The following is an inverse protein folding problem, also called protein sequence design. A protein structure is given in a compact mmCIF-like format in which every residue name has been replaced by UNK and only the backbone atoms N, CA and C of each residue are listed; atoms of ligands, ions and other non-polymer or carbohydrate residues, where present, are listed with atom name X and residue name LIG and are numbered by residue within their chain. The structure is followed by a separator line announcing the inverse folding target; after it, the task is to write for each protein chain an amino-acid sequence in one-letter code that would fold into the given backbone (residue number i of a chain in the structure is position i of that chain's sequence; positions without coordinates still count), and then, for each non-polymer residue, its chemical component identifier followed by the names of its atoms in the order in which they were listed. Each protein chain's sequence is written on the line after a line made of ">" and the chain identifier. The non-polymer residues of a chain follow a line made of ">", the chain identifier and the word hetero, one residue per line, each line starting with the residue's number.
data_IF_651681503634
#
_entry.id   IF_651681503634
#
_cell.length_a   1.000
_cell.length_b   1.000
_cell.length_c   1.000
_cell.angle_alpha   90.00
_cell.angle_beta   90.00
_cell.angle_gamma   90.00
#
_symmetry.space_group_name_H-M   'P 1'
#
loop_
_entity.id
_entity.type
_entity.pdbx_description
1 polymer ?
#
# COMPACT_ATOMS: atom_id res chain seq x y z
N UNK A 1 -30.30 -6.74 -33.45
CA UNK A 1 -30.35 -6.07 -34.21
C UNK A 1 -29.74 -5.18 -35.10
N UNK A 2 -28.13 -5.58 -35.73
CA UNK A 2 -27.14 -4.95 -36.26
C UNK A 2 -27.26 -5.05 -37.31
N UNK A 3 -27.88 -3.97 -38.19
CA UNK A 3 -28.23 -3.26 -39.26
C UNK A 3 -26.88 -2.96 -40.07
N UNK A 4 -26.66 -4.19 -40.84
CA UNK A 4 -24.75 -3.52 -41.78
C UNK A 4 -24.55 -2.06 -42.22
N UNK A 5 -25.70 -1.60 -43.01
CA UNK A 5 -25.68 -0.62 -43.66
C UNK A 5 -25.79 0.44 -42.06
N UNK A 6 -26.20 0.46 -41.42
CA UNK A 6 -25.92 1.95 -40.17
C UNK A 6 -24.34 1.31 -39.84
N UNK A 7 -23.35 0.20 -39.45
CA UNK A 7 -22.30 0.22 -39.37
C UNK A 7 -21.19 0.63 -40.77
N UNK A 8 -21.85 0.75 -41.34
CA UNK A 8 -21.06 1.74 -42.94
C UNK A 8 -20.95 2.76 -43.08
N UNK A 9 -22.13 3.42 -42.76
CA UNK A 9 -22.70 4.50 -42.42
C UNK A 9 -21.85 5.51 -41.33
N UNK A 10 -21.38 4.75 -39.99
CA UNK A 10 -20.76 5.27 -39.15
C UNK A 10 -19.01 5.19 -39.26
N UNK A 11 -19.00 4.15 -40.21
CA UNK A 11 -17.47 4.15 -40.55
C UNK A 11 -16.87 5.14 -41.39
N UNK A 12 -17.72 5.69 -42.63
CA UNK A 12 -17.70 6.27 -43.52
C UNK A 12 -17.18 8.19 -42.74
N UNK A 13 -18.65 8.00 -42.00
CA UNK A 13 -18.63 9.78 -41.28
C UNK A 13 -16.98 9.63 -40.76
N UNK A 14 -16.57 8.83 -39.96
CA UNK A 14 -15.13 8.61 -39.47
C UNK A 14 -14.32 8.78 -39.94
N UNK A 15 -14.06 8.15 -41.08
CA UNK A 15 -13.25 8.07 -42.30
C UNK A 15 -12.96 9.58 -43.29
N UNK A 16 -14.07 10.30 -43.30
CA UNK A 16 -14.17 11.64 -44.03
C UNK A 16 -13.80 12.52 -43.25
N UNK A 17 -13.75 12.41 -41.60
CA UNK A 17 -13.41 13.66 -40.57
C UNK A 17 -12.16 13.26 -39.57
N UNK A 18 -11.11 11.89 -40.20
CA UNK A 18 -9.90 11.45 -39.46
C UNK A 18 -9.52 12.25 -38.22
N UNK A 19 -9.01 13.27 -38.53
CA UNK A 19 -8.35 14.55 -37.63
C UNK A 19 -9.19 14.82 -36.40
N UNK A 20 -10.65 14.80 -36.95
CA UNK A 20 -11.36 15.63 -35.67
C UNK A 20 -12.01 14.16 -34.56
N UNK A 21 -12.53 13.16 -35.37
CA UNK A 21 -12.33 11.89 -34.66
C UNK A 21 -11.27 11.29 -33.89
N UNK A 22 -10.00 11.96 -34.27
CA UNK A 22 -8.96 11.47 -33.69
C UNK A 22 -8.89 12.11 -32.55
N UNK A 23 -9.45 13.37 -32.25
CA UNK A 23 -9.29 14.54 -31.03
C UNK A 23 -10.07 14.41 -30.29
N UNK A 24 -11.38 13.79 -30.87
CA UNK A 24 -12.51 13.83 -29.99
C UNK A 24 -12.02 12.43 -29.13
N UNK A 25 -11.99 11.46 -30.26
CA UNK A 25 -11.25 10.00 -29.25
C UNK A 25 -10.32 10.35 -28.45
N UNK A 26 -9.31 11.15 -28.65
CA UNK A 26 -8.17 11.24 -27.90
C UNK A 26 -8.33 11.36 -26.80
N UNK A 27 -9.28 13.08 -26.44
CA UNK A 27 -9.83 13.37 -25.15
C UNK A 27 -10.25 12.69 -24.36
N UNK A 28 -11.29 11.20 -24.72
CA UNK A 28 -11.71 10.60 -24.16
C UNK A 28 -10.70 9.52 -23.42
N UNK A 29 -10.05 8.96 -24.42
CA UNK A 29 -8.71 8.19 -24.18
C UNK A 29 -7.98 8.15 -23.18
N UNK A 30 -7.56 9.77 -23.58
CA UNK A 30 -6.00 10.40 -22.27
C UNK A 30 -7.12 10.61 -21.26
N UNK A 31 -8.24 10.83 -20.81
CA UNK A 31 -8.61 11.04 -19.13
C UNK A 31 -9.07 9.87 -18.53
N UNK A 32 -9.28 8.43 -19.62
CA UNK A 32 -9.52 6.76 -18.95
C UNK A 32 -8.13 6.54 -18.71
N UNK A 33 -7.22 6.83 -19.73
CA UNK A 33 -5.88 6.43 -19.23
C UNK A 33 -4.71 6.87 -18.14
N UNK A 34 -5.25 8.47 -17.75
CA UNK A 34 -4.96 9.01 -16.72
C UNK A 34 -5.60 8.42 -15.49
N UNK A 35 -7.00 8.18 -15.41
CA UNK A 35 -7.52 7.67 -14.22
C UNK A 35 -6.85 6.48 -14.02
N UNK A 36 -6.61 5.40 -15.10
CA UNK A 36 -5.89 4.01 -14.97
C UNK A 36 -4.56 4.16 -14.01
N UNK A 37 -3.40 4.73 -14.59
CA UNK A 37 -2.84 5.21 -14.35
C UNK A 37 -2.32 5.82 -12.37
N UNK A 38 -3.33 6.77 -12.56
CA UNK A 38 -3.71 7.25 -11.04
C UNK A 38 -4.03 6.17 -10.15
N UNK A 39 -5.34 5.59 -10.60
CA UNK A 39 -5.34 4.16 -9.41
C UNK A 39 -4.50 3.21 -9.37
N UNK A 40 -4.15 2.65 -10.76
CA UNK A 40 -2.97 1.67 -10.66
C UNK A 40 -1.89 1.82 -9.78
N UNK A 41 -1.47 2.99 -10.03
CA UNK A 41 -0.25 3.35 -9.32
C UNK A 41 -0.78 3.80 -7.81
N UNK A 42 -1.79 4.16 -7.29
CA UNK A 42 -2.06 4.79 -6.09
C UNK A 42 -2.22 3.30 -5.16
N UNK A 43 -2.67 1.93 -6.20
CA UNK A 43 -2.60 0.78 -5.58
C UNK A 43 -1.60 -0.05 -5.25
N UNK A 44 -0.14 0.62 -5.92
CA UNK A 44 0.89 -0.14 -6.29
C UNK A 44 1.34 0.36 -4.62
N UNK A 45 1.41 1.92 -4.18
CA UNK A 45 1.84 2.15 -3.36
C UNK A 45 1.09 1.94 -1.81
N UNK A 46 -0.28 1.65 -2.03
CA UNK A 46 -0.76 0.68 -1.05
C UNK A 46 -0.69 -0.50 -0.52
N UNK A 47 -0.49 -1.57 -1.98
CA UNK A 47 -0.26 -2.77 -1.79
C UNK A 47 1.45 -2.83 -0.93
N UNK A 48 2.44 -1.99 -1.49
CA UNK A 48 3.87 -1.64 -1.00
C UNK A 48 4.03 -1.96 0.70
N UNK A 49 2.98 -0.56 0.63
CA UNK A 49 3.16 -0.36 2.54
C UNK A 49 1.98 -1.03 3.26
N UNK A 50 1.35 -1.66 2.62
CA UNK A 50 0.52 -3.13 3.36
C UNK A 50 1.65 -4.54 3.51
N UNK A 51 2.51 -4.52 1.94
CA UNK A 51 3.75 -5.83 2.07
C UNK A 51 4.61 -5.55 3.38
N UNK A 52 4.76 -4.39 3.83
CA UNK A 52 5.90 -3.74 4.61
C UNK A 52 5.56 -3.98 6.17
N UNK A 53 4.16 -3.32 6.10
CA UNK A 53 3.41 -3.86 7.62
C UNK A 53 3.26 -5.52 7.29
N UNK A 54 2.63 -6.33 6.44
CA UNK A 54 3.07 -8.22 6.39
C UNK A 54 3.92 -8.68 7.37
N UNK A 55 4.84 -8.47 7.33
CA UNK A 55 5.99 -8.84 8.09
C UNK A 55 5.54 -9.02 9.21
N UNK A 56 5.44 -7.34 10.20
CA UNK A 56 5.00 -7.64 11.53
C UNK A 56 4.15 -7.57 12.13
N UNK A 57 3.74 -7.95 13.30
CA UNK A 57 2.59 -7.52 13.81
C UNK A 57 1.92 -5.87 13.85
N UNK A 58 0.81 -5.71 12.81
CA UNK A 58 0.63 -4.47 13.11
C UNK A 58 -0.68 -3.74 14.50
N UNK A 59 -0.38 -4.54 15.36
CA UNK A 59 -1.10 -4.12 16.59
C UNK A 59 -0.09 -4.44 18.05
N UNK A 60 1.05 -4.08 17.91
CA UNK A 60 2.26 -3.84 18.68
C UNK A 60 2.39 -2.40 19.16
N UNK A 61 2.91 -2.03 20.28
CA UNK A 61 3.40 -1.06 20.64
C UNK A 61 4.94 -1.04 20.98
N UNK A 62 5.53 -0.24 20.49
CA UNK A 62 7.57 -0.46 20.85
C UNK A 62 7.96 0.79 21.47
N UNK A 63 8.12 0.79 22.86
CA UNK A 63 8.50 2.01 23.90
C UNK A 63 10.16 1.69 24.17
N UNK A 64 10.87 2.74 23.95
CA UNK A 64 12.05 2.84 24.03
C UNK A 64 12.13 4.31 25.14
N UNK A 65 13.35 4.05 25.77
CA UNK A 65 14.02 5.19 26.87
C UNK A 65 14.41 6.21 25.99
N UNK A 66 13.97 7.16 26.35
CA UNK A 66 14.46 8.55 26.06
C UNK A 66 15.77 9.39 26.93
N UNK A 67 15.96 10.96 27.12
CA UNK A 67 16.11 11.60 27.81
C UNK A 67 15.30 12.91 28.51
N UNK A 68 15.40 12.48 29.50
CA UNK A 68 14.19 13.79 30.03
C UNK A 68 14.60 14.87 29.71
N UNK A 69 13.92 15.86 29.39
CA UNK A 69 13.70 17.22 28.43
C UNK A 69 13.34 18.37 29.96
N UNK A 70 12.76 17.58 30.71
CA UNK A 70 11.87 18.62 31.95
C UNK A 70 12.74 17.87 33.42
N UNK A 71 12.16 19.26 33.86
CA UNK A 71 12.57 19.05 35.89
C UNK A 71 11.26 18.18 36.04
N UNK A 72 11.23 17.65 37.11
CA UNK A 72 9.93 16.44 37.69
C UNK A 72 10.45 16.04 39.31
N UNK A 73 9.42 16.34 40.05
CA UNK A 73 9.82 16.40 41.42
C UNK A 73 10.56 16.19 42.49
N UNK A 74 11.91 17.33 41.79
CA UNK A 74 13.57 17.67 42.44
C UNK A 74 14.36 16.69 41.43
N UNK A 75 14.07 15.95 40.71
CA UNK A 75 14.69 15.40 39.54
C UNK A 75 15.17 16.18 38.28
N UNK A 76 16.57 16.63 38.17
CA UNK A 76 17.05 17.21 37.15
C UNK A 76 16.86 16.93 35.77
N UNK A 77 17.05 17.64 34.86
CA UNK A 77 16.39 16.99 32.93
C UNK A 77 17.70 16.54 32.72
N UNK A 78 17.35 16.26 31.35
CA UNK A 78 19.36 15.59 30.76
C UNK A 78 19.25 13.73 31.72
N UNK A 79 18.51 12.84 32.50
CA UNK A 79 18.82 11.79 32.72
C UNK A 79 17.94 11.02 31.33
N UNK A 80 18.90 9.73 31.34
CA UNK A 80 18.70 8.67 30.37
C UNK A 80 17.50 7.97 31.24
N UNK A 81 16.53 7.58 30.45
CA UNK A 81 15.58 6.56 30.82
C UNK A 81 15.88 5.44 29.92
N UNK A 82 16.52 4.31 31.01
CA UNK A 82 17.06 2.73 30.61
C UNK A 82 15.62 2.02 30.95
N UNK A 83 15.07 0.80 29.92
CA UNK A 83 14.01 0.42 30.46
C UNK A 83 15.06 -1.05 30.96
N UNK A 84 14.01 -1.89 31.84
CA UNK A 84 14.72 -2.61 32.62
C UNK A 84 13.86 -4.12 32.02
N UNK A 85 14.65 -5.91 32.26
CA UNK A 85 13.62 -6.88 32.40
C UNK A 85 12.09 -6.47 33.46
N UNK A 86 11.95 -6.24 34.49
CA UNK A 86 11.05 -5.76 34.96
C UNK A 86 9.71 -4.74 34.69
N UNK A 87 10.40 -4.38 33.46
CA UNK A 87 9.20 -3.36 32.98
C UNK A 87 8.15 -4.04 32.15
N UNK A 88 9.08 -4.96 31.46
CA UNK A 88 8.19 -6.14 30.75
C UNK A 88 7.06 -6.74 31.80
N UNK A 89 7.24 -7.26 32.89
CA UNK A 89 6.41 -7.68 33.57
C UNK A 89 5.12 -6.28 34.34
N UNK A 90 5.74 -5.44 34.75
CA UNK A 90 4.88 -3.92 35.21
C UNK A 90 4.04 -3.53 34.03
N UNK A 91 4.28 -3.67 32.82
CA UNK A 91 3.74 -3.27 31.44
C UNK A 91 2.75 -3.97 30.65
N UNK A 92 2.86 -5.83 31.19
CA UNK A 92 1.76 -7.07 31.12
C UNK A 92 0.42 -6.55 31.79
N UNK A 93 0.18 -6.06 32.93
CA UNK A 93 -1.28 -5.88 33.41
C UNK A 93 -1.51 -4.67 33.03
N UNK A 94 -1.28 -4.03 31.52
CA UNK A 94 -1.69 -2.53 31.60
C UNK A 94 -3.14 -3.22 30.27
N UNK A 95 -3.97 -2.27 30.40
CA UNK A 95 -5.02 -2.91 29.50
C UNK A 95 -4.77 -3.14 28.13
N UNK A 96 -5.74 -4.36 27.23
CA UNK A 96 -5.20 -4.29 26.13
C UNK A 96 -4.16 -5.20 26.06
N UNK A 97 -3.34 -5.36 26.88
CA UNK A 97 -1.88 -5.99 26.36
C UNK A 97 -1.94 -7.29 26.84
N UNK A 98 -1.97 -8.24 25.80
CA UNK A 98 -2.10 -9.68 25.62
C UNK A 98 -0.87 -9.89 26.02
N UNK A 99 0.68 -9.74 25.32
CA UNK A 99 2.03 -10.18 25.78
C UNK A 99 2.97 -9.30 25.71
N UNK A 100 4.02 -9.42 26.35
CA UNK A 100 5.30 -8.39 26.17
C UNK A 100 6.40 -8.89 26.03
N UNK A 101 7.39 -8.54 25.17
CA UNK A 101 7.98 -8.75 24.45
C UNK A 101 9.32 -7.74 24.86
N UNK A 102 11.03 -8.29 24.16
CA UNK A 102 11.47 -7.26 24.31
C UNK A 102 12.81 -7.16 22.92
N UNK A 103 13.58 -6.45 22.67
CA UNK A 103 14.43 -6.28 21.28
C UNK A 103 15.73 -5.39 21.96
N UNK A 104 16.64 -5.92 22.18
CA UNK A 104 18.36 -5.69 22.37
C UNK A 104 19.26 -5.20 21.26
N UNK A 105 19.51 -4.72 20.36
CA UNK A 105 20.37 -5.25 19.66
C UNK A 105 21.76 -4.99 20.08
N UNK A 106 22.73 -6.16 19.99
CA UNK A 106 24.02 -6.06 20.16
C UNK A 106 24.75 -5.22 19.36
N UNK A 107 25.46 -4.29 19.37
CA UNK A 107 26.06 -3.25 19.17
C UNK A 107 27.53 -3.83 19.03
N UNK A 108 28.01 -4.82 20.27
CA UNK A 108 29.76 -4.90 20.17
C UNK A 108 29.68 -5.90 19.33
N UNK A 109 29.25 -6.77 18.36
CA UNK A 109 29.26 -8.05 17.53
C UNK A 109 29.33 -7.45 16.23
N UNK A 110 30.89 -7.54 16.17
CA UNK A 110 31.36 -7.17 14.69
C UNK A 110 31.70 -8.35 13.45
N UNK A 111 31.14 -9.08 13.85
CA UNK A 111 31.23 -10.65 12.97
C UNK A 111 30.78 -11.71 13.39
N UNK A 112 30.41 -12.26 12.75
CA UNK A 112 29.26 -14.13 13.07
C UNK A 112 30.58 -14.75 12.10
N UNK A 113 30.67 -16.12 12.49
CA UNK A 113 31.58 -16.75 11.74
C UNK A 113 31.30 -18.43 11.60
N UNK A 114 31.07 -18.93 10.56
CA UNK A 114 30.88 -20.38 10.69
C UNK A 114 31.96 -21.10 9.37
N UNK A 115 33.02 -21.47 10.33
CA UNK A 115 33.80 -22.18 9.64
C UNK A 115 34.63 -21.32 9.38
N UNK A 116 34.97 -21.33 7.70
CA UNK A 116 36.20 -20.54 7.30
C UNK A 116 35.13 -18.90 6.47
N UNK A 117 33.25 -19.23 6.90
CA UNK A 117 32.61 -17.80 6.65
C UNK A 117 32.41 -17.34 7.13
N UNK A 118 32.42 -15.74 6.89
CA UNK A 118 31.97 -14.87 7.80
C UNK A 118 31.36 -13.80 7.74
N UNK A 119 30.37 -13.37 7.61
CA UNK A 119 29.97 -12.03 7.54
C UNK A 119 29.56 -10.87 8.79
N UNK A 120 28.87 -9.61 8.57
CA UNK A 120 28.79 -8.62 9.83
C UNK A 120 26.74 -8.81 9.63
N UNK A 121 26.46 -8.94 10.41
CA UNK A 121 25.11 -9.60 10.10
C UNK A 121 24.64 -8.96 12.00
N UNK A 122 22.89 -8.41 11.88
CA UNK A 122 22.44 -7.79 13.38
C UNK A 122 21.64 -8.98 14.04
N UNK A 123 22.69 -8.78 15.68
CA UNK A 123 22.59 -9.81 16.61
C UNK A 123 21.31 -9.28 17.24
N UNK A 124 20.10 -9.54 17.73
CA UNK A 124 19.79 -9.13 19.02
C UNK A 124 19.23 -10.42 19.88
N UNK A 125 19.69 -9.10 21.07
CA UNK A 125 18.69 -10.59 22.37
C UNK A 125 17.30 -10.20 22.28
N UNK A 126 15.98 -10.65 22.11
CA UNK A 126 15.01 -11.40 22.84
C UNK A 126 13.92 -11.99 23.24
N UNK A 127 13.42 -11.72 23.87
CA UNK A 127 12.29 -12.60 24.47
C UNK A 127 11.62 -13.70 23.66
N UNK A 128 11.17 -15.00 23.84
CA UNK A 128 10.29 -15.55 23.52
C UNK A 128 9.24 -15.23 22.59
N UNK A 129 8.42 -14.43 23.07
CA UNK A 129 6.77 -13.61 22.54
C UNK A 129 7.44 -12.68 21.30
N UNK A 130 8.82 -12.68 21.31
CA UNK A 130 9.19 -11.61 20.06
C UNK A 130 8.85 -12.11 18.59
N UNK A 131 8.92 -13.34 18.71
CA UNK A 131 8.52 -14.12 17.35
C UNK A 131 6.99 -13.93 17.03
N UNK A 132 6.27 -13.55 17.88
CA UNK A 132 4.97 -13.34 17.58
C UNK A 132 4.69 -11.95 16.80
N UNK A 133 5.91 -10.66 17.78
CA UNK A 133 5.63 -9.29 17.28
C UNK A 133 6.18 -9.22 15.75
N UNK A 134 7.27 -9.97 15.82
CA UNK A 134 7.67 -10.04 14.22
C UNK A 134 6.62 -10.61 13.45
N UNK A 135 5.74 -11.77 13.35
CA UNK A 135 5.19 -12.76 12.57
C UNK A 135 6.55 -13.64 12.25
N UNK A 136 7.15 -13.90 12.83
CA UNK A 136 8.38 -15.05 12.45
C UNK A 136 8.01 -16.31 12.01
N UNK A 137 7.61 -16.16 10.47
CA UNK A 137 7.56 -17.65 9.46
C UNK A 137 8.95 -18.61 10.11
N UNK A 138 9.17 -19.58 10.47
CA UNK A 138 10.00 -20.44 10.57
C UNK A 138 9.97 -21.40 9.39
N UNK A 139 10.78 -21.86 8.73
CA UNK A 139 11.28 -22.38 7.77
C UNK A 139 11.80 -24.13 8.30
N UNK A 140 12.43 -23.98 8.80
CA UNK A 140 13.57 -24.86 9.46
C UNK A 140 13.60 -24.94 11.17
N UNK A 141 13.59 -26.16 11.80
CA UNK A 141 13.70 -25.44 13.19
C UNK A 141 12.56 -25.14 14.15
N UNK A 142 12.88 -24.28 15.00
CA UNK A 142 12.12 -23.54 16.18
C UNK A 142 12.30 -22.24 16.50
N UNK A 143 11.67 -21.43 16.81
CA UNK A 143 11.94 -20.53 17.33
C UNK A 143 12.32 -20.08 18.96
N UNK A 144 12.98 -19.24 19.75
CA UNK A 144 13.67 -19.80 20.93
C UNK A 144 12.31 -20.07 22.18
N UNK A 145 12.21 -20.39 22.96
CA UNK A 145 10.99 -20.90 24.16
C UNK A 145 12.13 -20.24 25.46
N UNK A 146 10.89 -20.19 26.34
CA UNK A 146 11.35 -20.20 27.70
C UNK A 146 12.00 -20.96 28.50
N UNK A 147 12.30 -22.22 28.13
CA UNK A 147 13.61 -22.85 28.66
C UNK A 147 14.56 -22.44 28.20
N UNK A 148 14.94 -21.78 26.90
CA UNK A 148 16.22 -21.21 26.42
C UNK A 148 16.57 -19.87 26.92
N UNK A 149 14.86 -19.05 27.80
CA UNK A 149 15.63 -17.97 28.19
C UNK A 149 16.05 -18.59 29.81
N UNK A 150 15.13 -19.37 30.76
CA UNK A 150 15.76 -19.86 32.04
C UNK A 150 16.68 -20.21 32.45
N UNK A 151 17.52 -21.13 31.02
CA UNK A 151 18.58 -21.49 31.40
C UNK A 151 19.67 -21.11 31.04
N UNK A 152 19.40 -19.80 30.45
CA UNK A 152 20.43 -19.23 29.44
C UNK A 152 21.28 -20.06 28.12
N UNK A 153 20.43 -20.45 27.44
CA UNK A 153 20.70 -21.76 26.39
C UNK A 153 21.66 -20.72 25.55
N UNK A 154 22.86 -21.11 25.33
CA UNK A 154 23.76 -20.84 23.85
C UNK A 154 23.22 -21.08 22.49
N UNK A 155 21.69 -20.62 22.59
CA UNK A 155 21.24 -20.97 20.92
C UNK A 155 20.98 -19.71 19.84
N UNK A 156 20.38 -19.96 19.09
CA UNK A 156 20.62 -19.05 17.86
C UNK A 156 19.54 -19.28 16.90
N UNK A 157 18.60 -18.41 16.50
CA UNK A 157 17.78 -18.33 15.19
C UNK A 157 18.06 -17.41 14.24
N UNK A 158 18.23 -18.31 12.88
CA UNK A 158 18.74 -16.88 11.85
C UNK A 158 18.15 -16.81 10.71
N UNK A 159 18.19 -15.77 10.37
CA UNK A 159 17.28 -15.83 8.83
C UNK A 159 17.99 -16.28 7.78
N UNK A 160 17.37 -16.48 6.66
CA UNK A 160 17.49 -17.03 5.36
C UNK A 160 18.76 -16.59 5.14
N UNK A 161 18.71 -15.43 4.90
CA UNK A 161 20.23 -14.54 4.11
C UNK A 161 21.10 -15.00 4.99
N UNK A 162 21.23 -14.95 6.55
CA UNK A 162 22.06 -15.51 7.17
C UNK A 162 22.65 -17.03 6.51
N UNK A 163 21.98 -17.88 6.91
CA UNK A 163 22.21 -19.43 6.17
C UNK A 163 22.59 -19.62 5.02
N UNK A 164 22.27 -18.51 3.95
CA UNK A 164 22.82 -18.54 2.46
C UNK A 164 24.41 -18.00 2.72
N UNK A 165 24.51 -17.45 3.71
CA UNK A 165 25.89 -16.24 3.60
C UNK A 165 26.56 -17.45 4.60
N UNK A 166 26.43 -18.09 5.42
CA UNK A 166 27.19 -18.69 6.34
C UNK A 166 27.25 -20.69 5.91
N UNK A 167 26.17 -21.19 5.68
CA UNK A 167 26.45 -22.28 5.16
C UNK A 167 26.18 -22.71 3.66
N UNK A 168 25.87 -21.83 2.65
CA UNK A 168 25.44 -22.64 1.64
C UNK A 168 24.82 -23.62 1.27
N UNK A 169 24.55 -24.19 0.90
CA UNK A 169 23.85 -25.55 0.55
C UNK A 169 23.91 -26.29 1.92
N UNK A 170 24.55 -26.48 2.97
CA UNK A 170 24.92 -27.02 4.75
C UNK A 170 23.69 -26.50 5.15
N UNK A 171 23.37 -28.11 5.79
CA UNK A 171 22.21 -27.52 6.65
C UNK A 171 22.87 -27.21 8.19
N UNK A 172 22.06 -25.76 8.18
CA UNK A 172 22.55 -25.06 9.38
C UNK A 172 21.99 -25.66 11.09
N UNK A 173 20.84 -26.53 11.11
CA UNK A 173 20.32 -26.67 12.53
C UNK A 173 21.59 -27.84 12.47
N UNK A 174 21.76 -27.81 14.30
CA UNK A 174 22.27 -28.05 15.37
C UNK A 174 24.49 -27.69 14.68
N UNK A 175 23.84 -26.80 14.07
CA UNK A 175 25.63 -26.67 13.73
C UNK A 175 25.73 -25.49 14.72
N UNK A 176 26.84 -25.27 14.90
CA UNK A 176 27.57 -24.04 15.94
C UNK A 176 28.28 -23.39 15.30
N UNK A 177 27.78 -21.76 15.77
CA UNK A 177 28.35 -20.77 14.79
C UNK A 177 28.88 -19.81 15.85
N UNK A 178 30.02 -19.00 15.84
CA UNK A 178 30.67 -18.07 16.62
C UNK A 178 30.16 -16.85 16.38
N UNK A 179 29.46 -16.64 17.81
CA UNK A 179 28.86 -14.56 17.56
C UNK A 179 29.31 -13.90 18.55
N UNK A 180 30.80 -12.94 17.73
CA UNK A 180 31.26 -12.37 18.87
C UNK A 180 32.47 -12.99 19.91
N UNK A 181 32.75 -14.42 19.48
CA UNK A 181 33.85 -14.77 20.20
C UNK A 181 33.14 -16.19 21.02
N UNK A 182 31.46 -16.00 20.79
CA UNK A 182 31.10 -16.92 21.83
C UNK A 182 30.19 -17.94 20.76
N UNK A 183 30.12 -19.45 21.34
CA UNK A 183 29.67 -20.74 20.59
C UNK A 183 28.36 -20.57 20.93
N UNK A 184 27.43 -20.20 19.46
CA UNK A 184 25.92 -20.75 19.57
C UNK A 184 25.48 -21.98 18.78
N UNK A 185 24.42 -22.27 19.33
CA UNK A 185 24.12 -23.33 18.15
C UNK A 185 22.83 -23.31 17.64
N UNK A 186 22.89 -23.52 16.63
CA UNK A 186 21.71 -23.18 15.53
C UNK A 186 20.52 -23.80 15.82
N UNK A 187 18.85 -22.96 16.07
CA UNK A 187 18.21 -24.07 16.33
C UNK A 187 16.93 -23.70 15.58
N UNK A 188 17.11 -23.01 14.62
CA UNK A 188 16.01 -22.70 13.72
C UNK A 188 16.52 -21.72 12.60
N UNK A 189 15.83 -21.97 11.49
CA UNK A 189 16.19 -21.05 10.73
C UNK A 189 14.94 -20.23 10.38
N UNK A 190 14.81 -18.65 10.27
CA UNK A 190 12.99 -18.25 9.89
C UNK A 190 13.27 -17.40 8.18
N UNK A 191 12.11 -17.02 7.65
CA UNK A 191 12.24 -16.12 6.81
C UNK A 191 10.79 -15.13 7.06
N UNK A 192 11.03 -14.17 6.25
CA UNK A 192 10.35 -12.48 6.50
C UNK A 192 9.80 -12.24 5.48
N UNK A 193 8.44 -12.22 4.80
CA UNK A 193 8.09 -12.06 3.84
C UNK A 193 8.03 -10.19 3.64
N UNK A 194 8.15 -9.62 4.49
CA UNK A 194 8.12 -8.15 4.79
C UNK A 194 9.28 -7.23 4.67
N UNK A 195 10.51 -8.25 4.93
CA UNK A 195 11.63 -6.96 4.47
C UNK A 195 13.17 -8.42 4.12
N UNK A 196 13.74 -7.85 3.20
CA UNK A 196 14.82 -8.53 2.95
C UNK A 196 15.63 -8.36 4.23
N UNK A 197 15.61 -7.21 4.26
CA UNK A 197 17.00 -6.73 5.82
C UNK A 197 16.69 -7.71 6.76
N UNK A 198 15.73 -8.20 7.12
CA UNK A 198 15.56 -8.63 8.38
C UNK A 198 15.76 -10.18 8.35
N UNK A 199 15.99 -10.32 7.06
CA UNK A 199 16.82 -12.07 6.74
C UNK A 199 18.20 -12.19 7.25
N UNK A 200 18.81 -10.90 7.53
CA UNK A 200 20.24 -10.86 7.86
C UNK A 200 20.38 -10.79 9.87
N UNK A 201 18.71 -11.07 10.28
CA UNK A 201 19.24 -11.02 11.78
C UNK A 201 19.59 -12.32 12.34
N UNK A 202 20.22 -12.31 13.05
CA UNK A 202 20.15 -13.64 14.33
C UNK A 202 19.36 -13.06 15.89
N UNK A 203 18.60 -13.89 16.45
CA UNK A 203 18.14 -13.81 17.49
C UNK A 203 18.86 -14.79 18.40
N UNK A 204 19.08 -14.53 19.54
CA UNK A 204 19.26 -14.96 21.03
C UNK A 204 18.23 -14.42 22.24
N UNK A 205 17.92 -15.73 23.26
CA UNK A 205 17.37 -15.34 24.34
C UNK A 205 18.38 -14.47 24.74
N UNK A 206 17.08 -13.38 25.78
CA UNK A 206 17.79 -11.96 26.26
C UNK A 206 18.97 -12.33 27.48
N UNK A 207 18.68 -13.33 28.24
CA UNK A 207 19.07 -13.99 29.25
C UNK A 207 20.38 -13.63 29.09
N UNK A 208 20.63 -14.75 27.64
CA UNK A 208 22.09 -15.07 27.19
C UNK A 208 22.80 -14.13 27.01
N UNK A 209 22.25 -13.34 26.22
CA UNK A 209 22.71 -11.93 25.75
C UNK A 209 23.15 -10.92 26.78
N UNK A 210 22.55 -10.88 27.85
CA UNK A 210 22.54 -10.33 29.14
C UNK A 210 24.06 -10.86 29.71
N UNK A 211 23.82 -11.94 30.02
CA UNK A 211 24.81 -12.73 30.38
C UNK A 211 26.10 -13.02 29.95
N UNK A 212 26.00 -12.80 28.95
CA UNK A 212 27.42 -13.28 27.89
C UNK A 212 27.89 -12.12 27.39
N UNK A 213 27.32 -10.87 26.75
CA UNK A 213 27.94 -9.58 26.42
C UNK A 213 27.53 -8.55 27.21
N UNK A 214 27.01 -8.86 28.15
CA UNK A 214 27.25 -7.71 29.52
C UNK A 214 26.16 -6.63 29.15
N UNK A 215 25.64 -6.88 28.90
CA UNK A 215 24.07 -5.93 28.29
C UNK A 215 23.83 -5.52 29.99
N UNK A 216 23.58 -6.37 30.55
CA UNK A 216 22.90 -6.11 32.38
C UNK A 216 21.40 -6.10 32.38
N UNK A 217 20.58 -5.79 33.25
CA UNK A 217 19.24 -5.88 33.36
C UNK A 217 18.75 -4.84 32.22
N UNK A 218 19.31 -3.77 31.96
CA UNK A 218 19.02 -3.17 30.53
C UNK A 218 18.25 -3.91 29.39
N UNK A 219 17.04 -3.02 29.33
CA UNK A 219 16.78 -3.48 27.49
C UNK A 219 16.32 -2.42 27.09
N UNK A 220 16.39 -2.94 25.63
CA UNK A 220 16.37 -1.44 24.65
C UNK A 220 15.09 -0.98 23.91
N UNK A 221 14.41 -1.68 24.47
CA UNK A 221 12.94 -1.65 23.35
C UNK A 221 11.84 -2.73 24.59
N UNK A 222 10.94 -2.34 24.97
CA UNK A 222 9.92 -2.99 25.23
C UNK A 222 8.60 -3.19 24.12
N UNK A 223 8.24 -4.14 23.82
CA UNK A 223 7.06 -4.38 22.60
C UNK A 223 6.08 -4.52 23.73
N UNK A 224 4.82 -3.82 23.47
CA UNK A 224 3.51 -4.76 23.66
C UNK A 224 2.77 -5.22 22.66
N UNK A 225 2.16 -6.37 22.42
CA UNK A 225 1.36 -7.36 22.01
C UNK A 225 0.33 -6.88 22.37
N UNK A 226 -0.82 -6.03 21.50
CA UNK A 226 -1.99 -5.72 21.82
C UNK A 226 -2.93 -6.55 21.15
N UNK A 227 -3.80 -7.30 21.70
CA UNK A 227 -5.18 -8.04 21.09
C UNK A 227 -5.65 -7.21 19.67
N UNK A 228 -6.87 -7.48 19.77
CA UNK A 228 -7.77 -7.25 19.02
C UNK A 228 -8.09 -5.04 19.41
N UNK A 229 -7.13 -4.78 19.95
CA UNK A 229 -7.42 -3.55 20.07
C UNK A 229 -7.73 -2.46 18.48
N UNK A 230 -8.41 -1.56 19.25
CA UNK A 230 -8.70 -0.34 17.62
C UNK A 230 -7.53 1.15 18.06
N UNK A 231 -7.34 1.60 17.44
CA UNK A 231 -6.61 2.88 17.65
C UNK A 231 -6.83 4.22 18.91
N UNK A 232 -8.16 3.77 19.26
CA UNK A 232 -8.64 4.70 20.72
C UNK A 232 -8.21 3.78 22.07
N UNK A 233 -8.18 2.43 21.82
CA UNK A 233 -7.48 1.93 22.69
C UNK A 233 -5.91 1.62 22.70
N UNK A 234 -5.40 1.50 21.74
CA UNK A 234 -3.79 1.32 21.73
C UNK A 234 -3.32 3.01 22.24
N UNK A 235 -3.79 4.25 22.22
CA UNK A 235 -3.70 5.72 22.27
C UNK A 235 -3.82 5.62 23.89
N UNK A 236 -4.92 4.72 24.27
CA UNK A 236 -5.59 4.59 25.89
C UNK A 236 -3.76 3.49 26.71
N UNK A 237 -3.59 2.90 26.32
CA UNK A 237 -2.70 1.97 27.09
C UNK A 237 -1.10 2.46 26.33
N UNK A 238 -1.17 3.50 25.33
CA UNK A 238 -0.26 4.77 25.33
C UNK A 238 0.09 5.06 26.42
N UNK A 239 -1.20 5.86 27.08
CA UNK A 239 -1.45 6.79 28.07
C UNK A 239 -0.75 6.29 29.30
N UNK A 240 -1.33 4.62 29.36
CA UNK A 240 -1.12 4.18 30.91
C UNK A 240 0.11 3.78 30.79
N UNK A 241 0.49 3.34 29.78
CA UNK A 241 2.35 3.17 29.67
C UNK A 241 3.31 4.82 30.05
N UNK A 242 3.07 5.67 29.56
CA UNK A 242 3.66 6.80 30.12
C UNK A 242 3.52 6.88 31.49
N UNK A 243 2.51 6.81 32.54
CA UNK A 243 2.07 6.92 33.70
C UNK A 243 2.88 5.91 34.80
N UNK A 244 2.49 4.81 34.09
CA UNK A 244 3.34 3.56 34.57
C UNK A 244 5.06 3.81 35.14
N UNK A 245 5.28 4.23 33.43
CA UNK A 245 6.65 4.48 33.55
C UNK A 245 7.18 5.74 34.24
N UNK A 246 6.28 7.44 34.21
CA UNK A 246 6.74 7.83 35.05
C UNK A 246 6.67 8.00 36.58
N UNK A 247 5.78 7.61 36.87
CA UNK A 247 5.93 7.05 38.18
C UNK A 247 7.28 6.09 38.82
N UNK A 248 7.51 5.22 38.24
CA UNK A 248 8.23 4.14 38.23
C UNK A 248 10.41 5.46 38.11
N UNK A 249 9.99 5.27 37.11
CA UNK A 249 11.36 6.59 37.03
C UNK A 249 11.27 7.77 36.86
N UNK A 250 10.41 8.49 37.61
CA UNK A 250 10.42 9.81 38.27
C UNK A 250 10.59 10.70 37.14
N UNK A 251 9.73 10.47 35.72
CA UNK A 251 9.97 11.64 34.90
C UNK A 251 8.31 12.22 35.39
N UNK A 252 8.09 13.42 34.39
CA UNK A 252 6.79 13.98 33.34
C UNK A 252 5.91 13.47 32.49
N UNK A 253 5.09 12.88 33.12
CA UNK A 253 3.92 11.97 32.03
C UNK A 253 4.07 12.53 30.74
N UNK A 254 4.16 14.21 30.52
CA UNK A 254 4.08 15.11 29.15
C UNK A 254 5.30 15.19 28.38
N UNK A 255 6.47 14.93 29.27
CA UNK A 255 7.50 14.86 28.55
C UNK A 255 7.90 14.23 27.13
N UNK A 256 7.67 14.83 26.01
CA UNK A 256 8.02 14.54 24.49
C UNK A 256 9.36 13.39 24.07
N UNK A 257 10.26 13.59 25.65
CA UNK A 257 11.67 12.73 25.49
C UNK A 257 12.11 11.97 26.08
N UNK A 258 11.25 11.78 27.27
CA UNK A 258 11.18 10.78 28.34
C UNK A 258 11.50 9.29 27.70
N UNK A 259 10.18 9.15 26.85
CA UNK A 259 10.05 7.61 26.17
C UNK A 259 9.80 7.90 24.66
N UNK A 260 10.37 7.28 23.64
CA UNK A 260 9.92 7.02 22.25
C UNK A 260 9.14 6.13 22.07
N UNK A 261 7.59 6.09 22.15
CA UNK A 261 6.60 5.36 21.58
C UNK A 261 6.20 5.13 20.81
N UNK A 262 6.57 3.84 19.68
CA UNK A 262 6.06 3.80 18.61
C UNK A 262 4.57 3.07 18.40
N UNK A 263 3.34 3.38 17.66
CA UNK A 263 2.50 2.73 18.23
C UNK A 263 1.58 2.30 16.42
N UNK A 264 1.90 1.24 16.17
CA UNK A 264 2.06 0.66 14.82
C UNK A 264 0.65 0.62 14.57
N UNK A 265 -0.32 0.34 15.29
CA UNK A 265 -2.12 0.35 15.23
C UNK A 265 -1.99 2.28 14.57
N UNK A 266 -1.85 3.03 15.10
CA UNK A 266 -1.76 4.17 14.51
C UNK A 266 -1.48 4.38 13.63
N UNK A 267 -0.55 4.23 13.13
CA UNK A 267 0.55 4.99 12.08
C UNK A 267 -0.20 3.86 11.21
N UNK A 268 -0.33 2.45 10.91
CA UNK A 268 -1.13 1.27 10.04
C UNK A 268 -2.31 2.44 9.85
N UNK A 269 -3.18 3.18 10.41
CA UNK A 269 -4.53 3.49 10.26
C UNK A 269 -4.40 4.86 9.73
N UNK A 270 -3.23 5.58 10.57
CA UNK A 270 -3.23 6.37 9.47
C UNK A 270 -2.81 6.93 7.96
N UNK A 271 -1.53 5.85 7.76
CA UNK A 271 -1.53 5.41 6.53
C UNK A 271 -2.98 4.61 5.62
N UNK A 272 -3.67 4.05 5.90
CA UNK A 272 -5.18 3.81 5.43
C UNK A 272 -5.79 5.24 5.20
N UNK A 273 -6.07 5.66 5.94
CA UNK A 273 -6.49 7.14 5.73
C UNK A 273 -6.30 8.18 4.81
N UNK A 274 -5.11 7.74 4.78
CA UNK A 274 -3.88 8.69 3.75
C UNK A 274 -4.15 8.49 2.53
N UNK A 275 -3.98 7.06 1.97
CA UNK A 275 -4.31 6.07 0.95
C UNK A 275 -6.00 6.21 0.59
N UNK A 276 -6.95 6.66 1.70
CA UNK A 276 -8.37 6.73 1.34
C UNK A 276 -8.75 8.00 1.05
N UNK A 277 -7.71 9.29 0.98
CA UNK A 277 -8.06 10.75 0.73
C UNK A 277 -6.91 10.48 -0.64
N UNK A 278 -6.17 9.99 -0.93
CA UNK A 278 -5.31 9.91 -2.08
C UNK A 278 -6.45 9.21 -3.14
N UNK A 279 -6.97 8.25 -2.72
CA UNK A 279 -8.25 7.71 -3.83
C UNK A 279 -9.48 8.68 -4.04
N UNK A 280 -9.67 9.25 -3.09
CA UNK A 280 -10.90 10.25 -3.09
C UNK A 280 -10.45 10.89 -4.02
N UNK A 281 -9.25 11.84 -3.95
CA UNK A 281 -8.67 13.43 -4.92
C UNK A 281 -8.35 12.37 -6.54
N UNK A 282 -7.81 11.07 -6.01
CA UNK A 282 -7.90 10.91 -7.73
C UNK A 282 -8.87 10.35 -8.39
N UNK A 283 -10.35 10.32 -7.40
CA UNK A 283 -11.58 10.56 -8.19
C UNK A 283 -12.25 11.64 -8.57
N UNK A 284 -11.91 12.71 -8.10
CA UNK A 284 -12.45 13.77 -8.01
C UNK A 284 -10.98 14.33 -9.49
N UNK A 285 -9.99 14.44 -9.72
CA UNK A 285 -9.17 14.53 -11.04
C UNK A 285 -9.93 14.09 -12.01
N UNK A 286 -10.23 12.23 -11.92
CA UNK A 286 -11.05 11.23 -13.08
C UNK A 286 -11.83 11.29 -13.67
N UNK A 287 -13.06 11.80 -12.28
CA UNK A 287 -14.74 12.85 -12.93
C UNK A 287 -14.30 14.07 -13.69
N UNK A 288 -13.64 14.83 -13.25
CA UNK A 288 -13.28 16.30 -13.84
C UNK A 288 -12.65 16.02 -15.38
N UNK A 289 -11.49 14.97 -15.46
CA UNK A 289 -11.48 15.09 -16.76
C UNK A 289 -12.35 14.11 -17.83
N UNK A 290 -13.23 13.29 -17.11
CA UNK A 290 -14.06 12.45 -18.34
C UNK A 290 -15.45 13.85 -18.20
N UNK A 291 -15.47 14.30 -17.46
CA UNK A 291 -16.56 15.90 -17.99
C UNK A 291 -15.96 16.70 -19.19
N UNK A 292 -14.49 17.04 -18.79
CA UNK A 292 -13.85 17.77 -20.22
C UNK A 292 -14.01 16.77 -20.94
N UNK A 293 -13.95 15.52 -21.16
CA UNK A 293 -13.61 14.73 -22.40
C UNK A 293 -15.00 14.95 -22.96
N UNK A 294 -16.69 14.42 -21.70
CA UNK A 294 -18.00 14.69 -22.25
C UNK A 294 -17.92 16.12 -23.26
N UNK A 295 -17.71 16.96 -22.94
CA UNK A 295 -17.93 18.33 -23.44
C UNK A 295 -17.27 18.36 -24.69
N UNK A 296 -15.57 17.91 -24.86
CA UNK A 296 -15.10 17.83 -26.16
C UNK A 296 -15.67 16.92 -26.98
N UNK A 297 -16.74 15.71 -26.61
CA UNK A 297 -17.19 15.10 -27.64
C UNK A 297 -18.26 15.81 -27.74
N UNK A 298 -19.26 16.27 -26.74
CA UNK A 298 -20.28 16.75 -27.31
C UNK A 298 -19.99 18.39 -28.20
N UNK A 299 -19.14 18.92 -28.07
CA UNK A 299 -19.06 20.09 -28.87
C UNK A 299 -18.69 19.51 -30.41
N UNK A 300 -17.82 18.63 -30.51
CA UNK A 300 -17.68 18.14 -31.91
C UNK A 300 -19.04 17.42 -32.69
N UNK A 301 -19.23 16.51 -32.02
CA UNK A 301 -20.98 15.70 -32.40
C UNK A 301 -21.95 17.00 -32.23
N UNK A 302 -22.15 18.07 -31.56
CA UNK A 302 -22.85 19.38 -32.35
C UNK A 302 -22.06 19.51 -33.79
N UNK A 303 -20.67 20.08 -34.23
CA UNK A 303 -20.87 20.13 -35.26
C UNK A 303 -20.83 19.48 -36.49
N UNK A 304 -21.05 17.89 -36.32
CA UNK A 304 -21.07 17.14 -37.36
C UNK A 304 -22.41 17.13 -37.54
N UNK A 305 -23.69 17.44 -36.09
CA UNK A 305 -24.80 17.80 -36.54
C UNK A 305 -25.17 18.50 -37.14
N UNK A 306 -24.56 20.20 -37.14
CA UNK A 306 -24.77 20.81 -38.13
C UNK A 306 -24.33 20.83 -39.92
N UNK A 307 -23.06 19.86 -39.77
CA UNK A 307 -22.74 19.72 -41.16
C UNK A 307 -23.68 18.50 -42.23
N UNK A 308 -24.28 17.94 -40.99
CA UNK A 308 -25.08 16.93 -41.77
C UNK A 308 -26.98 17.11 -41.33
N UNK A 309 -26.62 18.53 -41.11
CA UNK A 309 -28.73 19.09 -41.25
C UNK A 309 -29.10 18.55 -42.91
N UNK A 310 -28.32 19.13 -43.58
CA UNK A 310 -29.47 18.64 -44.86
C UNK A 310 -29.82 17.18 -44.73
N UNK A 311 -29.05 16.62 -44.81
CA UNK A 311 -29.00 14.71 -44.84
C UNK A 311 -30.49 14.61 -43.74
N UNK A 312 -30.01 15.07 -42.39
CA UNK A 312 -31.05 14.47 -41.17
C UNK A 312 -32.17 14.97 -41.72
N UNK A 313 -32.49 16.51 -42.39
CA UNK A 313 -33.31 17.31 -43.16
C UNK A 313 -34.25 16.28 -43.96
N UNK A 314 -33.66 15.51 -44.88
CA UNK A 314 -34.04 14.82 -45.89
C UNK A 314 -34.81 13.45 -45.39
N UNK A 315 -33.99 12.93 -44.58
CA UNK A 315 -34.39 11.70 -43.83
C UNK A 315 -36.11 11.59 -43.30
N UNK A 316 -36.14 13.40 -42.15
CA UNK A 316 -37.37 13.28 -41.37
C UNK A 316 -38.52 13.93 -42.42
N UNK A 317 -38.21 14.30 -43.74
CA UNK A 317 -39.18 14.74 -44.88
C UNK A 317 -39.28 13.62 -45.38
N UNK A 318 -38.76 12.13 -45.50
CA UNK A 318 -39.18 10.62 -45.51
C UNK A 318 -39.68 9.89 -44.89
N UNK A 319 -40.00 10.61 -43.70
CA UNK A 319 -40.82 9.87 -42.30
C UNK A 319 -40.04 9.61 -41.25
N UNK A 320 -38.69 9.99 -41.02
CA UNK A 320 -38.22 9.46 -40.13
C UNK A 320 -38.64 9.98 -38.84
N UNK A 321 -38.79 9.09 -37.37
CA UNK A 321 -39.02 9.67 -36.39
C UNK A 321 -37.87 10.56 -35.67
N UNK A 322 -38.46 11.70 -34.67
CA UNK A 322 -36.99 12.07 -33.94
C UNK A 322 -36.40 11.52 -32.89
N UNK A 323 -37.08 10.29 -32.48
CA UNK A 323 -36.52 9.08 -31.68
C UNK A 323 -35.42 8.31 -32.81
N UNK A 324 -35.75 7.92 -34.06
CA UNK A 324 -34.64 7.54 -34.39
C UNK A 324 -33.27 8.06 -35.01
N UNK A 325 -33.60 9.59 -35.44
CA UNK A 325 -32.49 10.84 -35.33
C UNK A 325 -31.49 10.23 -34.13
N UNK A 326 -31.97 10.79 -33.20
CA UNK A 326 -31.48 10.46 -31.66
C UNK A 326 -30.94 9.19 -31.25
N UNK A 327 -31.32 8.31 -31.09
CA UNK A 327 -30.83 6.38 -31.59
C UNK A 327 -29.39 6.55 -32.54
N UNK A 328 -29.79 6.92 -33.68
CA UNK A 328 -28.30 7.23 -34.38
C UNK A 328 -27.10 8.23 -34.32
N UNK A 329 -27.33 9.25 -33.52
CA UNK A 329 -26.23 9.91 -32.68
C UNK A 329 -25.65 9.45 -31.62
N UNK A 330 -26.64 8.87 -30.96
CA UNK A 330 -26.43 8.78 -29.62
C UNK A 330 -25.53 7.04 -29.78
N UNK A 331 -26.00 6.33 -30.57
CA UNK A 331 -24.97 5.25 -30.78
C UNK A 331 -23.71 5.80 -31.83
N UNK A 332 -23.43 6.80 -32.35
CA UNK A 332 -22.49 7.39 -32.96
C UNK A 332 -21.40 7.56 -31.64
N UNK A 333 -21.87 8.54 -31.29
CA UNK A 333 -21.38 9.24 -29.71
C UNK A 333 -20.52 7.67 -28.81
N UNK A 334 -21.70 6.98 -28.20
CA UNK A 334 -21.45 5.73 -27.66
C UNK A 334 -20.40 5.34 -28.24
N UNK A 335 -19.91 4.70 -29.62
CA UNK A 335 -19.28 3.63 -29.99
C UNK A 335 -18.20 4.44 -30.13
N UNK A 336 -18.06 6.14 -30.10
CA UNK A 336 -16.45 6.52 -30.66
C UNK A 336 -15.88 6.66 -29.11
N UNK A 337 -16.63 6.88 -28.11
CA UNK A 337 -16.23 6.84 -26.79
C UNK A 337 -15.67 5.60 -26.44
N UNK A 338 -16.42 4.49 -26.59
CA UNK A 338 -16.53 3.16 -26.05
C UNK A 338 -14.94 3.11 -26.83
N UNK A 339 -14.44 3.14 -27.79
CA UNK A 339 -13.65 2.21 -28.67
C UNK A 339 -12.65 3.00 -27.92
N UNK A 340 -12.36 5.09 -28.34
CA UNK A 340 -11.30 5.38 -27.45
C UNK A 340 -10.83 5.09 -25.99
N UNK A 341 -12.24 4.89 -25.05
CA UNK A 341 -12.47 4.65 -23.55
C UNK A 341 -11.03 3.40 -23.88
N UNK A 342 -11.61 2.53 -24.51
CA UNK A 342 -10.89 0.80 -24.45
C UNK A 342 -9.13 1.17 -24.71
N UNK A 343 -8.98 1.72 -25.66
CA UNK A 343 -7.60 2.20 -26.35
C UNK A 343 -7.11 2.72 -24.98
N UNK A 344 -7.58 3.61 -24.27
CA UNK A 344 -7.09 4.60 -23.19
C UNK A 344 -6.95 3.02 -21.78
N UNK A 345 -7.76 2.49 -21.92
CA UNK A 345 -7.57 1.60 -20.52
C UNK A 345 -6.48 0.39 -21.26
N UNK A 346 -6.63 -0.27 -22.49
CA UNK A 346 -5.34 -1.02 -22.97
C UNK A 346 -4.19 -0.32 -22.57
N UNK A 347 -3.78 0.72 -22.88
CA UNK A 347 -2.48 1.63 -22.84
C UNK A 347 -2.34 1.23 -21.49
N UNK A 348 -3.22 2.04 -20.29
CA UNK A 348 -3.02 2.57 -19.09
C UNK A 348 -2.09 1.43 -18.22
N UNK A 349 -3.30 0.41 -18.41
CA UNK A 349 -2.79 -1.27 -17.88
C UNK A 349 -1.58 -1.49 -18.75
N UNK A 350 -1.50 -2.22 -19.82
CA UNK A 350 -0.30 -2.11 -20.59
C UNK A 350 0.67 -1.41 -19.76
N UNK A 351 0.70 -0.03 -19.69
CA UNK A 351 2.02 0.89 -18.77
C UNK A 351 1.99 0.27 -17.41
N UNK A 352 1.07 0.04 -16.55
CA UNK A 352 0.74 -0.07 -15.43
C UNK A 352 1.81 -1.66 -15.31
N UNK A 353 1.42 -2.53 -16.20
CA UNK A 353 2.40 -3.76 -16.05
C UNK A 353 3.98 -3.71 -16.39
N UNK A 354 3.75 -2.79 -17.35
CA UNK A 354 5.92 -2.27 -17.56
C UNK A 354 6.43 -1.89 -16.68
N UNK A 355 5.35 -0.90 -15.86
CA UNK A 355 6.06 -0.47 -14.53
C UNK A 355 6.42 -1.81 -13.57
N UNK A 356 5.42 -2.61 -13.21
CA UNK A 356 5.33 -3.64 -12.40
C UNK A 356 6.50 -4.78 -12.57
N UNK A 357 6.60 -5.00 -13.90
CA UNK A 357 7.93 -5.69 -14.37
C UNK A 357 9.02 -5.38 -13.91
N UNK A 358 9.55 -3.72 -14.06
CA UNK A 358 10.70 -2.80 -13.98
C UNK A 358 10.68 -2.52 -12.58
N UNK A 359 10.01 -2.49 -11.95
CA UNK A 359 9.70 -1.66 -10.37
C UNK A 359 10.05 -3.38 -9.28
N UNK A 360 10.42 -4.75 -9.99
CA UNK A 360 10.35 -5.91 -8.63
C UNK A 360 11.52 -5.32 -7.82
N UNK A 361 11.07 -5.63 -6.70
CA UNK A 361 12.02 -5.00 -5.43
C UNK A 361 12.21 -3.48 -5.03
N UNK A 362 11.47 -2.56 -5.58
CA UNK A 362 11.14 -1.56 -5.06
C UNK A 362 10.53 -1.37 -3.86
N UNK A 363 10.97 -1.21 -2.26
CA UNK A 363 10.07 -1.07 -1.01
C UNK A 363 9.50 -0.12 -1.51
N UNK A 364 8.09 -0.32 -1.05
CA UNK A 364 6.73 0.18 -0.92
C UNK A 364 5.99 0.47 -2.17
N UNK A 365 6.79 -0.05 -3.31
CA UNK A 365 5.56 -0.25 -4.57
C UNK A 365 5.71 -1.89 -4.94
N UNK A 366 4.61 -2.50 -4.60
CA UNK A 366 4.08 -3.67 -5.27
C UNK A 366 3.10 -3.71 -5.88
N UNK A 367 2.43 -5.19 -6.72
CA UNK A 367 1.34 -4.77 -7.45
C UNK A 367 0.38 -4.06 -7.70
N UNK A 368 0.97 -3.19 -8.82
CA UNK A 368 0.04 -1.98 -9.28
C UNK A 368 -0.67 -2.28 -10.03
N UNK A 369 -1.75 -3.91 -9.62
CA UNK A 369 -3.02 -4.19 -10.68
C UNK A 369 -4.14 -3.42 -9.94
N UNK A 370 -4.44 -3.27 -11.12
CA UNK A 370 -6.71 -2.85 -11.16
C UNK A 370 -7.27 -3.94 -10.87
N UNK A 371 -7.93 -3.89 -9.84
CA UNK A 371 -8.84 -4.76 -9.38
C UNK A 371 -9.76 -4.72 -10.85
N UNK A 372 -10.62 -6.17 -11.31
CA UNK A 372 -11.96 -6.14 -12.52
C UNK A 372 -12.95 -5.49 -12.03
N UNK A 373 -12.77 -4.68 -10.57
CA UNK A 373 -14.11 -4.56 -10.66
C UNK A 373 -13.70 -2.53 -10.79
N UNK A 374 -12.62 -2.27 -10.73
CA UNK A 374 -12.19 -0.80 -11.35
C UNK A 374 -12.56 -0.91 -12.61
N UNK A 375 -11.96 -2.17 -13.34
CA UNK A 375 -12.34 -2.02 -15.24
C UNK A 375 -13.59 -2.23 -15.70
N UNK A 376 -14.69 -2.95 -14.70
CA UNK A 376 -15.51 -2.81 -15.05
C UNK A 376 -16.54 -1.83 -14.82
N UNK A 377 -16.09 -0.76 -13.67
CA UNK A 377 -16.25 0.31 -13.27
C UNK A 377 -15.94 1.16 -14.46
N UNK A 378 -14.95 1.63 -14.93
CA UNK A 378 -14.36 2.18 -16.19
C UNK A 378 -15.56 2.06 -17.36
N UNK A 379 -15.49 1.16 -17.58
CA UNK A 379 -16.50 0.60 -18.83
C UNK A 379 -17.54 1.35 -18.73
N UNK A 380 -18.48 1.00 -17.49
CA UNK A 380 -19.89 1.50 -17.34
C UNK A 380 -19.98 2.94 -17.12
N UNK A 381 -18.70 3.77 -16.66
CA UNK A 381 -18.61 5.36 -17.05
C UNK A 381 -18.71 5.66 -18.04
N UNK A 382 -17.78 4.41 -19.35
CA UNK A 382 -17.34 5.30 -20.35
C UNK A 382 -18.82 5.17 -21.64
N UNK A 383 -20.15 4.56 -21.22
CA UNK A 383 -21.02 4.09 -21.83
C UNK A 383 -21.58 5.43 -21.25
N UNK A 384 -22.06 5.51 -19.84
CA UNK A 384 -22.72 6.75 -19.47
C UNK A 384 -21.75 7.99 -20.34
N UNK A 385 -20.92 8.00 -20.29
CA UNK A 385 -20.13 9.19 -20.64
C UNK A 385 -20.41 9.47 -22.30
N UNK A 386 -20.41 8.30 -23.03
CA UNK A 386 -20.67 8.60 -24.58
C UNK A 386 -22.09 8.88 -24.53
N UNK A 387 -23.27 8.36 -23.74
CA UNK A 387 -24.49 8.80 -24.05
C UNK A 387 -24.80 10.23 -23.54
N UNK A 388 -24.07 10.51 -22.21
CA UNK A 388 -24.15 12.12 -22.03
C UNK A 388 -23.32 13.03 -23.12
N UNK A 389 -22.21 12.86 -23.34
CA UNK A 389 -21.80 13.32 -24.54
C UNK A 389 -22.63 13.75 -25.85
N UNK A 390 -23.34 12.84 -26.12
CA UNK A 390 -24.30 12.54 -28.15
C UNK A 390 -25.43 13.05 -27.61
N UNK A 391 -26.33 13.26 -25.86
CA UNK A 391 -27.37 13.73 -26.08
C UNK A 391 -27.72 14.93 -26.16
N UNK A 392 -26.78 16.42 -26.26
CA UNK A 392 -27.48 17.19 -26.15
C UNK A 392 -27.53 17.74 -27.75
N UNK A 393 -26.46 17.25 -28.54
CA UNK A 393 -26.45 16.80 -30.05
C UNK A 393 -27.20 16.63 -30.83
N UNK A 394 -27.71 15.22 -29.98
CA UNK A 394 -28.63 14.20 -30.87
C UNK A 394 -29.89 14.86 -30.70
N UNK A 395 -30.48 15.74 -29.54
CA UNK A 395 -31.43 16.52 -29.25
C UNK A 395 -31.87 17.74 -29.88
N UNK A 396 -30.43 18.38 -30.73
CA UNK A 396 -30.43 19.35 -31.27
C UNK A 396 -30.97 19.02 -32.83
N UNK A 397 -30.60 18.03 -33.52
CA UNK A 397 -30.26 17.54 -34.46
C UNK A 397 -32.23 16.87 -34.87
N UNK A 398 -32.61 16.28 -33.56
CA UNK A 398 -33.69 15.94 -33.67
C UNK A 398 -34.98 17.24 -33.88
N UNK A 399 -34.54 18.62 -33.31
CA UNK A 399 -35.13 19.41 -33.66
C UNK A 399 -35.33 20.00 -34.66
N UNK A 400 -34.11 19.59 -35.55
CA UNK A 400 -33.95 20.33 -37.08
C UNK A 400 -35.47 19.78 -37.75
N UNK A 401 -36.03 21.48 -38.18
CA UNK A 401 -37.41 21.42 -39.03
C UNK A 401 -37.02 21.00 -40.65
N UNK A 402 -37.35 20.29 -41.39
CA UNK A 402 -37.07 19.79 -42.69
C UNK A 402 -37.26 20.96 -44.35
N UNK A 403 -38.03 21.95 -43.85
CA UNK A 403 -38.71 22.96 -44.52
C UNK A 403 -37.22 23.86 -44.57
N UNK A 404 -36.59 23.69 -43.44
CA UNK A 404 -35.55 25.23 -42.99
C UNK A 404 -34.05 24.42 -43.66
N UNK A 405 -34.15 22.80 -43.48
CA UNK A 405 -33.03 22.26 -43.83
C UNK A 405 -32.37 21.91 -45.47
N UNK A 406 -33.92 22.26 -45.88
CA UNK A 406 -33.98 22.01 -47.44
C UNK A 406 -33.23 23.18 -48.02
N UNK A 407 -33.69 24.66 -47.43
CA UNK A 407 -34.19 25.63 -47.87
C UNK A 407 -32.35 26.26 -47.83
N UNK A 408 -31.39 26.22 -46.96
CA UNK A 408 -30.36 26.54 -46.84
C UNK A 408 -29.51 26.07 -47.44
N UNK A 409 -28.99 26.89 -48.88
CA UNK A 409 -28.03 26.93 -49.71
C UNK A 409 -26.80 26.94 -48.79
#
# INVERSE_FOLDING_TARGET
>A
MFDLDKWQEIYETISKNKLRTFLTGFSVAWGIFMLIILLGSGYGLENGVKKEFAGDAVNYLSIRGGVTSQAYKGMKPGRRINLKNEDLWLLSDLSFVEKTSNRSKIWQIKSVNYKNEYGTFDVFAVTPNYGEVEKVEMTHGRFLNNNDQKEHRKVAVIGRLVHEALFKDETSLAKVINIGGVAFTVIGVFNDPGSERDLLRIYIPTSTGQKVFGLGENVRAVQLLLGKANTLQSSKTVEEVKQTLAQKYRFDPKDPRALFIYNTIADYERFMNLFASIRLFIWFIGIGTIIAGIVGVSNIMMIVVKERTKEIGIRKALGASPWSIVSLILQESILITSIAGYIGLVLGVGILELISRNLQGVSYFSNPEINVNVALGATAILVIAGALAGFVPARKAASVKPVIALRDE
#
